data_IF_923629347036
#
_entry.id   IF_923629347036
#
_cell.length_a   1.000
_cell.length_b   1.000
_cell.length_c   1.000
_cell.angle_alpha   90.00
_cell.angle_beta   90.00
_cell.angle_gamma   90.00
#
_symmetry.space_group_name_H-M   'P 1'
#
loop_
_entity.id
_entity.type
_entity.pdbx_description
1 polymer ?
#
# COMPACT_ATOMS: atom_id res chain seq x y z
N UNK A 1 -1.21 9.44 -20.07
CA UNK A 1 -1.33 8.96 -18.74
C UNK A 1 -0.26 9.05 -17.92
N UNK A 2 0.90 9.32 -17.57
CA UNK A 2 2.04 9.73 -17.16
C UNK A 2 2.09 10.76 -16.65
N UNK A 3 1.77 12.27 -17.74
CA UNK A 3 1.34 13.49 -17.63
C UNK A 3 0.21 13.71 -17.11
N UNK A 4 -1.07 12.99 -17.06
CA UNK A 4 -2.00 13.44 -16.23
C UNK A 4 -1.81 12.96 -14.47
N UNK A 5 -0.81 11.76 -14.06
CA UNK A 5 -0.28 11.76 -13.33
C UNK A 5 0.01 12.71 -12.68
N UNK A 6 0.93 13.17 -13.09
CA UNK A 6 2.08 14.31 -12.90
C UNK A 6 1.18 15.41 -12.60
N UNK A 7 -0.03 15.51 -13.08
CA UNK A 7 -0.85 16.78 -12.74
C UNK A 7 -1.81 16.51 -11.50
N UNK A 8 -2.28 15.20 -11.55
CA UNK A 8 -2.90 15.21 -10.42
C UNK A 8 -1.88 14.57 -9.03
N UNK A 9 -1.00 14.81 -9.34
CA UNK A 9 0.35 14.17 -7.85
C UNK A 9 0.29 15.33 -6.79
N UNK A 10 0.32 14.93 -5.03
CA UNK A 10 -0.79 15.28 -4.29
C UNK A 10 0.71 15.05 -3.24
N UNK A 11 1.79 14.44 -3.64
CA UNK A 11 2.55 13.90 -3.00
C UNK A 11 3.74 13.95 -3.61
N UNK A 12 4.74 14.03 -2.87
CA UNK A 12 6.20 14.15 -3.69
C UNK A 12 6.88 12.88 -3.94
N UNK A 13 6.39 12.17 -3.36
CA UNK A 13 6.37 10.46 -3.69
C UNK A 13 5.66 10.06 -5.45
N UNK A 14 4.50 10.58 -5.43
CA UNK A 14 3.28 10.94 -6.37
C UNK A 14 4.11 11.73 -7.64
N UNK A 15 4.80 12.63 -6.93
CA UNK A 15 5.85 13.58 -8.32
C UNK A 15 6.73 12.71 -8.87
N UNK A 16 7.60 12.56 -7.81
CA UNK A 16 8.59 11.86 -8.25
C UNK A 16 8.39 10.58 -9.64
N UNK A 17 7.39 9.64 -8.99
CA UNK A 17 7.26 8.73 -9.56
C UNK A 17 6.79 9.19 -11.43
N UNK A 18 5.41 10.09 -11.01
CA UNK A 18 5.22 10.45 -12.23
C UNK A 18 6.43 11.13 -13.21
N UNK A 19 7.10 11.24 -12.64
CA UNK A 19 8.54 12.24 -13.58
C UNK A 19 8.95 11.33 -14.27
N UNK A 20 9.32 10.44 -13.33
CA UNK A 20 9.98 9.01 -14.20
C UNK A 20 9.15 8.12 -14.99
N UNK A 21 8.56 8.45 -14.78
CA UNK A 21 7.06 7.41 -16.37
C UNK A 21 7.47 8.51 -17.29
N UNK A 22 7.07 9.89 -17.13
CA UNK A 22 7.07 11.24 -18.26
C UNK A 22 8.91 11.16 -19.38
N UNK A 23 9.63 10.67 -18.30
CA UNK A 23 11.07 10.52 -18.84
C UNK A 23 11.29 8.99 -19.69
N UNK A 24 10.29 8.59 -19.67
CA UNK A 24 10.22 6.85 -20.26
C UNK A 24 10.86 5.70 -19.72
N UNK A 25 11.14 5.74 -18.23
CA UNK A 25 11.61 4.77 -17.65
C UNK A 25 10.92 3.62 -17.81
N UNK A 26 9.65 3.48 -18.06
CA UNK A 26 8.71 2.34 -18.33
C UNK A 26 8.62 1.43 -19.86
N UNK A 27 8.88 2.73 -20.46
CA UNK A 27 8.54 2.90 -21.84
C UNK A 27 9.75 2.02 -22.26
N UNK A 28 11.35 2.86 -22.30
CA UNK A 28 12.72 1.68 -22.31
C UNK A 28 12.45 0.72 -21.90
N UNK A 29 11.80 0.16 -20.77
CA UNK A 29 12.10 -1.04 -19.89
C UNK A 29 11.26 -1.96 -21.17
N UNK A 30 10.00 -1.85 -21.00
CA UNK A 30 9.14 -2.78 -22.28
C UNK A 30 9.25 -2.72 -23.13
N UNK A 31 10.39 -1.77 -24.08
CA UNK A 31 10.65 -1.50 -25.11
C UNK A 31 12.16 -2.98 -25.60
N UNK A 32 12.94 -2.85 -24.19
CA UNK A 32 14.09 -3.98 -24.23
C UNK A 32 13.54 -5.47 -24.15
N UNK A 33 12.54 -4.84 -23.34
CA UNK A 33 11.98 -6.67 -23.33
C UNK A 33 11.30 -7.03 -24.45
N UNK A 34 10.55 -6.12 -25.44
CA UNK A 34 10.06 -6.64 -26.44
C UNK A 34 10.94 -6.75 -27.90
N UNK A 35 12.13 -6.21 -27.67
CA UNK A 35 13.64 -6.23 -28.75
C UNK A 35 14.12 -7.84 -28.30
N UNK A 36 14.18 -8.16 -27.26
CA UNK A 36 14.40 -9.28 -26.79
C UNK A 36 13.83 -10.48 -26.89
N UNK A 37 12.54 -10.30 -26.97
CA UNK A 37 11.06 -11.21 -27.31
C UNK A 37 11.55 -11.93 -29.34
N UNK A 38 11.49 -10.57 -30.12
CA UNK A 38 11.61 -10.19 -31.54
C UNK A 38 12.80 -10.89 -31.78
N UNK A 39 14.06 -10.66 -31.22
CA UNK A 39 14.83 -11.35 -31.38
C UNK A 39 14.89 -12.74 -31.15
N UNK A 40 14.12 -13.28 -30.14
CA UNK A 40 14.16 -14.80 -29.76
C UNK A 40 12.61 -15.94 -30.82
N UNK A 41 12.36 -14.74 -31.39
CA UNK A 41 11.12 -15.58 -32.11
C UNK A 41 11.80 -15.09 -33.26
N UNK A 42 12.93 -14.70 -33.89
CA UNK A 42 12.87 -14.15 -35.15
C UNK A 42 14.16 -15.43 -35.64
N UNK A 43 15.02 -15.84 -34.51
CA UNK A 43 15.81 -16.82 -34.69
C UNK A 43 14.86 -18.51 -34.65
N UNK A 44 14.12 -18.32 -33.92
CA UNK A 44 12.96 -19.90 -34.22
C UNK A 44 11.88 -19.56 -35.28
N UNK A 45 11.95 -18.40 -35.97
CA UNK A 45 11.47 -18.49 -37.39
C UNK A 45 12.51 -18.84 -38.43
N UNK A 46 13.43 -18.35 -38.43
CA UNK A 46 14.60 -18.80 -39.28
C UNK A 46 14.89 -20.14 -38.92
N UNK A 47 14.83 -21.01 -37.92
CA UNK A 47 14.85 -22.40 -37.63
C UNK A 47 14.15 -23.53 -38.41
N UNK A 48 12.65 -22.56 -38.18
CA UNK A 48 11.75 -22.97 -39.04
C UNK A 48 12.02 -23.22 -40.77
N UNK A 49 12.01 -21.93 -41.22
CA UNK A 49 12.05 -22.03 -42.67
C UNK A 49 12.97 -22.48 -43.33
N UNK A 50 14.20 -22.78 -42.73
CA UNK A 50 15.74 -22.84 -42.92
C UNK A 50 15.92 -24.72 -42.21
N UNK A 51 15.20 -25.55 -42.45
CA UNK A 51 15.22 -26.37 -41.39
C UNK A 51 16.55 -27.68 -41.92
N UNK A 52 16.69 -27.55 -42.95
CA UNK A 52 18.13 -28.12 -43.80
C UNK A 52 19.15 -27.76 -43.32
N UNK A 53 19.50 -26.28 -43.01
CA UNK A 53 20.50 -25.66 -42.44
C UNK A 53 20.87 -25.72 -41.12
N UNK A 54 22.05 -26.08 -41.17
CA UNK A 54 22.33 -26.03 -39.42
C UNK A 54 22.56 -24.91 -38.49
N UNK A 55 22.07 -25.17 -38.12
CA UNK A 55 22.21 -23.62 -37.36
C UNK A 55 22.67 -23.83 -36.00
N UNK A 56 23.74 -23.90 -35.55
CA UNK A 56 24.68 -23.89 -34.28
C UNK A 56 23.54 -23.95 -33.01
N UNK A 57 23.79 -25.20 -32.47
CA UNK A 57 22.99 -25.25 -31.23
C UNK A 57 22.99 -24.34 -29.91
N UNK A 58 24.11 -23.51 -30.28
CA UNK A 58 24.02 -22.58 -29.28
C UNK A 58 23.29 -21.44 -29.85
N UNK A 59 22.58 -21.25 -30.69
CA UNK A 59 21.51 -20.49 -30.89
C UNK A 59 20.22 -20.53 -30.16
N UNK A 60 19.57 -22.06 -30.11
CA UNK A 60 18.93 -22.42 -29.07
C UNK A 60 18.82 -22.15 -27.70
N UNK A 61 19.91 -22.62 -27.10
CA UNK A 61 20.08 -22.53 -25.86
C UNK A 61 20.27 -20.59 -25.66
N UNK A 62 20.97 -20.00 -26.45
CA UNK A 62 20.94 -18.39 -26.41
C UNK A 62 19.35 -17.94 -25.98
N UNK A 63 18.46 -18.42 -27.19
CA UNK A 63 16.68 -17.94 -27.04
C UNK A 63 16.39 -18.91 -25.84
N UNK A 64 16.11 -19.67 -25.46
CA UNK A 64 16.26 -20.29 -24.05
C UNK A 64 16.37 -19.58 -23.12
N UNK A 65 17.63 -19.05 -23.09
CA UNK A 65 18.47 -18.42 -21.88
C UNK A 65 17.93 -16.93 -21.61
N UNK A 66 17.12 -16.52 -23.03
CA UNK A 66 16.68 -15.23 -22.81
C UNK A 66 15.34 -15.21 -22.43
N UNK A 67 14.41 -16.10 -23.11
CA UNK A 67 13.14 -16.30 -22.34
C UNK A 67 13.20 -16.73 -21.46
N UNK A 68 13.98 -17.38 -20.24
CA UNK A 68 13.89 -17.64 -18.74
C UNK A 68 14.42 -16.47 -18.47
N UNK A 69 15.29 -15.24 -19.04
CA UNK A 69 15.37 -14.02 -18.40
C UNK A 69 14.22 -13.21 -18.72
N UNK A 70 13.63 -13.25 -19.21
CA UNK A 70 12.07 -12.05 -19.65
C UNK A 70 11.60 -12.64 -18.52
N UNK A 71 11.31 -13.84 -18.49
CA UNK A 71 10.17 -14.37 -17.29
C UNK A 71 10.27 -14.09 -15.82
N UNK A 72 11.49 -14.47 -15.74
CA UNK A 72 12.18 -13.80 -14.58
C UNK A 72 12.23 -12.78 -14.03
N UNK A 73 12.37 -11.40 -15.09
CA UNK A 73 12.12 -10.44 -15.26
C UNK A 73 10.88 -9.54 -14.48
N UNK A 74 10.19 -10.22 -15.25
CA UNK A 74 8.36 -10.23 -15.75
C UNK A 74 7.89 -10.51 -14.33
N UNK A 75 8.24 -11.40 -13.93
CA UNK A 75 7.82 -12.51 -12.43
C UNK A 75 8.29 -11.55 -11.22
N UNK A 76 9.30 -10.99 -11.34
CA UNK A 76 10.21 -9.58 -10.30
C UNK A 76 9.16 -8.49 -10.28
N UNK A 77 8.47 -7.90 -10.98
CA UNK A 77 8.11 -6.56 -11.78
C UNK A 77 6.76 -7.15 -10.97
N UNK A 78 6.03 -8.36 -11.17
CA UNK A 78 4.57 -8.29 -10.69
C UNK A 78 4.98 -8.47 -8.94
N UNK A 79 5.27 -9.23 -9.00
CA UNK A 79 6.09 -9.45 -7.15
C UNK A 79 6.60 -8.33 -6.35
N UNK A 80 6.34 -6.67 -6.95
CA UNK A 80 6.70 -5.66 -6.26
C UNK A 80 5.92 -5.52 -5.54
N UNK A 81 4.89 -6.16 -4.90
CA UNK A 81 3.86 -5.78 -4.01
C UNK A 81 3.17 -5.00 -4.33
N UNK A 82 2.53 -3.96 -5.43
CA UNK A 82 1.63 -3.16 -6.16
C UNK A 82 2.67 -1.92 -5.40
N UNK A 83 3.07 -1.63 -5.21
CA UNK A 83 4.43 0.06 -4.82
C UNK A 83 3.87 0.61 -5.68
N UNK A 84 4.38 0.86 -6.99
CA UNK A 84 3.58 1.90 -8.20
C UNK A 84 2.17 2.17 -8.54
N UNK A 85 1.60 1.05 -8.31
CA UNK A 85 -0.31 1.15 -8.00
C UNK A 85 -0.78 1.95 -6.49
N UNK A 86 0.22 1.60 -5.39
CA UNK A 86 -0.24 2.42 -4.24
C UNK A 86 0.17 3.54 -3.82
N UNK A 87 1.41 3.69 -4.58
CA UNK A 87 2.13 5.02 -4.63
C UNK A 87 0.86 6.23 -4.98
N UNK A 88 0.32 5.92 -6.59
CA UNK A 88 -0.21 6.40 -7.37
C UNK A 88 -1.81 6.69 -6.55
N UNK A 89 -2.28 5.41 -6.03
CA UNK A 89 -3.62 5.84 -5.12
C UNK A 89 -3.81 5.65 -4.17
N UNK A 90 -2.68 5.95 -3.43
CA UNK A 90 -2.36 6.05 -1.60
C UNK A 90 -2.08 4.75 -0.97
N UNK A 91 -1.82 4.85 -0.01
CA UNK A 91 -1.54 3.68 1.11
C UNK A 91 -2.59 3.58 1.59
N UNK A 92 -3.40 2.47 2.07
CA UNK A 92 -4.25 2.17 2.80
C UNK A 92 -4.14 1.82 4.49
N UNK A 93 -4.28 2.85 5.00
CA UNK A 93 -3.74 2.78 6.47
C UNK A 93 -5.73 2.85 7.71
N UNK A 94 -5.57 1.24 7.72
CA UNK A 94 -6.87 1.06 8.70
C UNK A 94 -6.38 1.64 10.45
N UNK A 95 -7.90 2.30 10.56
CA UNK A 95 -7.40 2.46 12.39
C UNK A 95 -8.44 2.00 12.63
N UNK A 96 -8.17 0.94 13.94
CA UNK A 96 -9.35 -0.42 14.74
C UNK A 96 -8.90 0.02 16.22
N UNK A 97 -9.83 -0.31 16.82
CA UNK A 97 -9.67 -0.77 18.39
C UNK A 97 -11.19 -0.45 18.90
N UNK A 98 -11.10 -0.40 20.39
CA UNK A 98 -12.15 -0.60 21.09
C UNK A 98 -13.07 0.70 20.96
N UNK A 99 -14.35 0.42 21.22
CA UNK A 99 -15.42 1.77 21.09
C UNK A 99 -14.93 2.85 22.08
N UNK A 100 -14.93 4.36 21.91
CA UNK A 100 -14.46 5.04 22.66
C UNK A 100 -12.96 4.79 22.83
N UNK A 101 -12.15 3.85 22.59
CA UNK A 101 -10.68 4.40 22.29
C UNK A 101 -9.88 5.48 21.98
N UNK A 102 -10.65 6.21 21.11
CA UNK A 102 -10.10 7.89 20.68
C UNK A 102 -10.17 7.89 19.17
N UNK A 103 -10.81 6.08 18.16
CA UNK A 103 -10.39 6.67 16.78
C UNK A 103 -10.66 7.79 16.26
N UNK A 104 -12.21 8.42 15.99
CA UNK A 104 -12.30 9.25 15.34
C UNK A 104 -12.01 10.69 15.90
N UNK A 105 -11.74 10.83 17.47
CA UNK A 105 -10.42 11.98 17.47
C UNK A 105 -9.04 11.55 16.93
N UNK A 106 -8.76 10.39 16.93
CA UNK A 106 -7.26 10.34 16.46
C UNK A 106 -7.26 10.66 14.35
N UNK A 107 -8.12 10.28 13.92
CA UNK A 107 -8.88 10.37 12.45
C UNK A 107 -8.61 11.79 12.19
N UNK A 108 -9.52 12.70 13.05
CA UNK A 108 -9.64 14.21 12.96
C UNK A 108 -8.64 15.38 13.27
N UNK A 109 -7.47 14.43 14.36
CA UNK A 109 -6.25 15.27 14.76
C UNK A 109 -5.56 15.19 13.43
N UNK A 110 -5.05 14.36 12.74
CA UNK A 110 -4.27 13.37 11.76
C UNK A 110 -4.58 14.46 10.77
N UNK A 111 -6.17 14.28 10.14
CA UNK A 111 -6.57 14.97 9.57
C UNK A 111 -6.24 16.27 9.49
N UNK A 112 -6.58 17.32 10.68
CA UNK A 112 -6.10 18.83 10.41
C UNK A 112 -5.09 19.00 10.69
N UNK A 113 -3.73 18.28 10.76
CA UNK A 113 -2.30 18.55 10.51
C UNK A 113 -1.65 18.51 9.68
N UNK A 114 -2.36 17.39 8.82
CA UNK A 114 -1.76 17.09 7.45
C UNK A 114 -2.30 17.46 6.50
N UNK A 115 -2.75 18.31 5.42
CA UNK A 115 -3.34 19.08 4.73
C UNK A 115 -4.45 17.59 4.23
N UNK A 116 -5.44 17.14 4.70
CA UNK A 116 -6.30 16.91 4.17
C UNK A 116 -6.64 17.60 2.33
N UNK A 117 -6.53 16.39 1.66
CA UNK A 117 -6.18 16.45 0.23
C UNK A 117 -7.72 16.41 0.23
N UNK A 118 -8.79 17.79 -0.06
CA UNK A 118 -9.78 17.56 -0.53
C UNK A 118 -9.87 17.45 -2.17
N UNK A 119 -10.22 16.07 -2.57
CA UNK A 119 -10.63 15.88 -3.35
C UNK A 119 -11.92 16.29 -3.79
N UNK A 120 -11.85 17.43 -4.73
CA UNK A 120 -13.33 17.73 -5.38
C UNK A 120 -14.16 16.75 -5.93
N UNK A 121 -13.87 15.37 -6.36
CA UNK A 121 -14.23 14.13 -6.51
C UNK A 121 -15.85 13.89 -5.42
N UNK A 122 -16.83 14.95 -4.87
CA UNK A 122 -18.14 14.35 -4.46
C UNK A 122 -19.23 13.79 -5.30
N UNK A 123 -18.47 12.49 -5.22
CA UNK A 123 -19.53 11.63 -5.87
C UNK A 123 -19.41 9.99 -5.60
N UNK A 124 -19.67 9.42 -4.36
CA UNK A 124 -20.42 8.30 -4.61
C UNK A 124 -20.42 8.48 -2.61
N UNK A 125 -22.13 9.17 -2.30
CA UNK A 125 -22.40 8.74 -0.91
C UNK A 125 -22.69 7.33 -0.55
N UNK A 126 -22.27 6.47 0.36
CA UNK A 126 -22.86 6.14 1.15
C UNK A 126 -22.24 5.02 2.20
N UNK A 127 -20.80 4.56 1.87
CA UNK A 127 -20.13 3.59 2.73
C UNK A 127 -18.83 3.82 3.61
N UNK A 128 -17.85 4.50 3.25
CA UNK A 128 -16.76 4.48 3.65
C UNK A 128 -16.56 6.34 3.34
N UNK A 129 -16.38 7.05 5.04
CA UNK A 129 -15.20 8.32 5.18
C UNK A 129 -14.10 7.36 4.84
N UNK A 130 -13.54 8.22 3.41
CA UNK A 130 -11.70 7.72 3.21
C UNK A 130 -11.33 9.16 2.98
N UNK A 131 -10.39 9.41 4.28
CA UNK A 131 -9.61 11.08 3.79
C UNK A 131 -8.03 10.42 3.48
N UNK A 132 -8.06 11.30 2.58
CA UNK A 132 -6.51 11.34 1.82
C UNK A 132 -5.55 12.38 2.44
N UNK A 133 -4.39 12.36 2.62
CA UNK A 133 -3.43 12.88 3.51
C UNK A 133 -2.05 12.58 2.66
N UNK A 134 -1.82 13.84 2.87
CA UNK A 134 0.20 13.94 2.55
C UNK A 134 0.76 13.48 4.22
N UNK A 135 1.08 11.92 4.50
CA UNK A 135 1.99 11.94 5.32
C UNK A 135 3.70 12.24 5.27
N UNK A 136 4.34 13.35 5.54
CA UNK A 136 5.77 13.64 5.23
C UNK A 136 6.03 13.09 3.59
N UNK A 137 5.21 13.26 2.28
CA UNK A 137 5.52 12.65 1.65
C UNK A 137 4.63 11.44 0.75
N UNK A 138 4.47 10.96 1.67
CA UNK A 138 3.54 9.76 1.52
C UNK A 138 1.57 9.98 1.27
N UNK A 139 1.67 9.30 -0.16
CA UNK A 139 -0.02 9.72 0.16
C UNK A 139 -0.35 8.35 0.81
N UNK A 140 -1.55 8.81 1.63
CA UNK A 140 -1.99 7.89 2.67
C UNK A 140 -3.35 7.89 2.82
N UNK A 141 -3.87 7.20 2.68
CA UNK A 141 -5.75 6.48 2.56
C UNK A 141 -5.98 6.75 4.03
N UNK A 142 -6.23 7.13 4.99
CA UNK A 142 -7.24 6.50 6.49
C UNK A 142 -8.75 6.21 6.04
N UNK A 143 -8.73 4.77 6.30
CA UNK A 143 -9.66 4.50 6.19
C UNK A 143 -10.76 4.32 7.37
N UNK A 144 -11.40 5.11 7.74
CA UNK A 144 -12.24 5.18 9.13
C UNK A 144 -13.06 3.97 9.52
N UNK A 145 -12.77 3.07 9.97
CA UNK A 145 -13.60 1.56 10.88
C UNK A 145 -14.49 2.21 11.32
N UNK A 146 -14.62 3.35 12.56
CA UNK A 146 -15.62 4.01 13.42
C UNK A 146 -16.76 4.52 12.81
N UNK A 147 -16.74 4.94 11.24
CA UNK A 147 -17.88 5.88 10.65
C UNK A 147 -19.24 4.85 10.41
N UNK A 148 -19.34 3.57 10.85
CA UNK A 148 -20.85 3.11 11.08
C UNK A 148 -21.54 4.05 12.28
N UNK A 149 -22.02 4.82 12.44
CA UNK A 149 -23.05 4.79 13.11
C UNK A 149 -24.05 4.37 12.97
N UNK A 150 -24.02 2.96 13.94
CA UNK A 150 -25.19 2.36 14.05
C UNK A 150 -25.79 1.94 15.23
N UNK A 151 -27.16 1.92 15.62
CA UNK A 151 -27.64 1.84 16.76
C UNK A 151 -27.31 0.42 17.63
N UNK A 152 -27.39 0.92 19.12
CA UNK A 152 -26.75 -0.05 20.00
C UNK A 152 -27.53 -1.82 19.65
N UNK A 153 -26.79 -2.23 20.21
CA UNK A 153 -26.80 -3.99 20.63
C UNK A 153 -26.72 -5.01 19.73
N UNK A 154 -26.97 -5.28 18.49
CA UNK A 154 -26.21 -5.66 17.18
C UNK A 154 -25.17 -5.98 16.61
N UNK A 155 -24.98 -4.54 16.62
CA UNK A 155 -23.97 -3.56 15.81
C UNK A 155 -22.34 -3.97 16.39
N UNK A 156 -21.72 -4.25 17.07
CA UNK A 156 -20.61 -4.34 17.84
C UNK A 156 -19.82 -5.87 17.06
N UNK A 157 -21.01 -6.99 16.97
CA UNK A 157 -20.12 -8.16 16.10
C UNK A 157 -20.08 -8.01 14.43
N UNK A 158 -20.70 -6.67 13.77
CA UNK A 158 -20.81 -6.66 12.77
C UNK A 158 -19.41 -5.89 12.63
N UNK A 159 -19.84 -4.63 13.35
CA UNK A 159 -18.89 -3.78 13.14
C UNK A 159 -17.08 -4.27 13.43
N UNK A 160 -16.92 -5.53 14.07
CA UNK A 160 -15.32 -5.85 14.59
C UNK A 160 -15.29 -6.92 13.11
N UNK A 161 -16.33 -7.41 12.76
CA UNK A 161 -16.08 -8.31 11.68
C UNK A 161 -15.84 -7.66 10.59
N UNK A 162 -16.33 -6.47 9.99
CA UNK A 162 -16.41 -5.64 8.90
C UNK A 162 -14.43 -4.54 9.15
N UNK A 163 -14.01 -4.56 10.33
CA UNK A 163 -13.16 -3.95 10.71
C UNK A 163 -12.07 -5.01 10.75
N UNK A 164 -12.07 -6.16 10.88
CA UNK A 164 -11.02 -7.43 10.16
C UNK A 164 -11.48 -7.01 9.09
N UNK A 165 -12.09 -7.27 8.18
CA UNK A 165 -12.04 -7.23 6.80
C UNK A 165 -11.21 -6.18 6.04
N UNK A 166 -11.40 -5.27 6.52
CA UNK A 166 -10.61 -3.71 5.79
C UNK A 166 -9.24 -3.23 6.35
N UNK A 167 -9.06 -4.18 8.05
CA UNK A 167 -7.50 -4.47 8.36
C UNK A 167 -6.62 -5.09 7.63
N UNK A 168 -7.02 -6.35 7.00
CA UNK A 168 -6.92 -7.71 5.94
C UNK A 168 -6.46 -6.87 4.46
N UNK A 169 -6.92 -5.84 4.15
CA UNK A 169 -7.15 -5.06 2.71
C UNK A 169 -5.77 -3.93 3.03
N UNK A 170 -5.58 -3.32 4.24
CA UNK A 170 -5.15 -2.36 4.62
C UNK A 170 -3.18 -2.85 4.46
N UNK A 171 -2.79 -1.53 3.64
CA UNK A 171 -1.30 -1.84 4.09
C UNK A 171 -0.55 -1.37 5.30
N UNK A 172 -0.91 -0.49 6.31
CA UNK A 172 -0.48 -0.69 7.47
C UNK A 172 -2.00 -0.45 8.41
N UNK A 173 -2.07 -1.41 9.53
CA UNK A 173 -2.95 -1.23 10.93
C UNK A 173 -2.64 -0.36 12.23
N UNK A 174 -3.61 0.38 12.20
CA UNK A 174 -3.33 1.46 13.44
C UNK A 174 -4.20 1.05 14.44
N UNK A 175 -3.55 0.43 15.67
CA UNK A 175 -4.75 -0.53 16.88
C UNK A 175 -5.05 0.42 18.07
N UNK A 176 -5.86 1.57 18.03
CA UNK A 176 -5.80 2.48 19.24
C UNK A 176 -6.87 1.76 20.54
N UNK A 177 -5.87 1.54 21.58
CA UNK A 177 -6.28 1.04 22.91
C UNK A 177 -6.09 1.97 23.79
N UNK A 178 -7.44 2.36 24.63
CA UNK A 178 -7.77 2.34 25.99
C UNK A 178 -6.85 2.73 26.46
N UNK A 179 -5.49 3.25 27.30
CA UNK A 179 -4.84 2.88 28.27
C UNK A 179 -5.02 3.00 29.68
N UNK A 180 -6.28 3.15 30.24
CA UNK A 180 -6.62 3.38 31.21
C UNK A 180 -8.04 1.86 31.50
N UNK A 181 -7.96 1.23 29.95
CA UNK A 181 -8.55 -0.04 30.20
C UNK A 181 -7.95 -1.34 30.66
N UNK A 182 -8.66 -1.90 31.71
CA UNK A 182 -8.23 -3.13 32.67
C UNK A 182 -7.56 -4.25 31.93
N UNK A 183 -8.75 -4.04 30.91
CA UNK A 183 -8.31 -5.56 29.76
C UNK A 183 -8.44 -4.77 28.39
N UNK A 184 -7.82 -5.51 27.16
CA UNK A 184 -7.57 -5.66 25.57
C UNK A 184 -8.68 -6.34 25.34
N UNK A 185 -9.64 -6.50 24.22
CA UNK A 185 -10.48 -7.44 23.93
C UNK A 185 -9.40 -8.79 23.40
N UNK A 186 -9.95 -9.98 23.20
CA UNK A 186 -9.48 -10.47 22.60
C UNK A 186 -9.38 -10.61 20.67
N UNK A 187 -10.38 -10.29 20.40
CA UNK A 187 -10.54 -9.55 18.97
C UNK A 187 -9.60 -8.15 18.59
N UNK A 188 -9.59 -7.81 19.52
CA UNK A 188 -8.55 -7.03 19.19
C UNK A 188 -7.02 -7.18 19.03
N UNK A 189 -6.95 -8.00 19.68
CA UNK A 189 -5.15 -8.76 20.06
C UNK A 189 -5.03 -9.58 19.29
N UNK A 190 -5.96 -10.07 18.49
CA UNK A 190 -5.95 -11.13 17.47
C UNK A 190 -5.47 -10.03 16.21
N UNK A 191 -5.87 -8.92 15.71
CA UNK A 191 -5.51 -7.96 14.86
C UNK A 191 -4.07 -7.66 15.08
N UNK A 192 -3.17 -7.73 15.88
CA UNK A 192 -1.85 -7.18 16.40
C UNK A 192 -0.85 -8.56 15.72
N UNK A 193 -0.59 -8.02 14.64
CA UNK A 193 0.76 -8.53 14.15
C UNK A 193 2.00 -7.33 13.96
N UNK A 194 3.46 -7.85 13.38
CA UNK A 194 4.29 -7.67 13.26
C UNK A 194 4.40 -5.81 12.32
N UNK A 195 3.25 -6.11 11.89
CA UNK A 195 2.90 -4.98 10.71
C UNK A 195 2.12 -4.03 11.48
N UNK A 196 1.29 -4.07 12.38
CA UNK A 196 0.47 -3.36 13.25
C UNK A 196 1.62 -2.10 14.13
N UNK A 197 0.64 -0.90 13.86
CA UNK A 197 1.11 -0.40 15.40
C UNK A 197 0.11 0.22 16.20
N UNK A 198 0.18 0.09 17.56
CA UNK A 198 -0.30 -0.21 18.82
C UNK A 198 0.13 1.59 19.48
N UNK A 199 -1.56 1.97 19.64
CA UNK A 199 -1.67 3.30 19.67
C UNK A 199 -2.06 3.39 21.08
N UNK A 200 -1.50 3.58 22.41
CA UNK A 200 -1.99 3.34 23.60
C UNK A 200 -2.63 5.41 23.70
N UNK A 201 -3.52 5.08 23.75
CA UNK A 201 -4.44 6.47 23.50
C UNK A 201 -4.63 6.65 25.62
N UNK A 202 -4.72 8.28 25.46
CA UNK A 202 -5.49 8.64 26.67
C UNK A 202 -4.52 8.35 27.86
N UNK A 203 -2.89 8.97 27.53
CA UNK A 203 -1.86 8.75 28.64
C UNK A 203 -1.95 9.93 29.33
N UNK A 204 -3.08 10.90 29.54
CA UNK A 204 -3.48 11.81 30.35
C UNK A 204 -3.87 11.74 31.55
N UNK A 205 -4.73 10.21 31.49
CA UNK A 205 -5.64 10.03 32.67
C UNK A 205 -4.58 9.00 33.78
N UNK A 206 -4.89 9.29 35.02
CA UNK A 206 -4.06 8.53 35.77
C UNK A 206 -4.15 6.92 36.16
N UNK A 207 -5.32 6.64 35.99
CA UNK A 207 -5.18 4.97 36.11
C UNK A 207 -4.31 4.39 34.77
N UNK A 208 -3.50 4.56 34.47
CA UNK A 208 -2.58 3.80 33.49
C UNK A 208 -2.43 2.20 34.07
N UNK A 209 -2.86 1.31 33.08
CA UNK A 209 -2.16 0.10 32.51
C UNK A 209 -0.78 0.03 31.66
N UNK A 210 -0.49 -1.54 32.25
CA UNK A 210 1.10 -1.52 31.81
C UNK A 210 0.60 -2.62 30.57
N UNK A 211 0.26 -2.32 29.59
CA UNK A 211 -0.27 -2.94 28.30
C UNK A 211 1.42 -3.72 27.67
N UNK A 212 1.97 -4.64 27.51
CA UNK A 212 2.50 -4.77 26.76
C UNK A 212 2.56 -5.55 25.35
N UNK A 213 3.10 -5.31 23.97
CA UNK A 213 3.08 -6.24 22.73
C UNK A 213 4.21 -6.31 21.94
N UNK A 214 3.76 -7.30 21.35
CA UNK A 214 5.88 -7.87 20.00
C UNK A 214 5.49 -7.15 19.63
N UNK A 215 5.53 -5.98 19.11
CA UNK A 215 4.97 -4.83 17.88
C UNK A 215 5.26 -3.23 19.05
N UNK A 216 5.31 -2.30 17.08
CA UNK A 216 5.36 -0.74 18.01
C UNK A 216 4.47 -0.20 18.61
N UNK A 217 4.54 0.17 20.00
CA UNK A 217 3.88 0.44 20.89
C UNK A 217 4.08 1.95 21.17
N UNK A 218 2.77 2.98 21.14
CA UNK A 218 3.17 4.19 21.35
C UNK A 218 2.36 4.51 22.07
N UNK A 219 2.90 5.45 23.35
CA UNK A 219 1.85 6.12 24.53
C UNK A 219 1.80 7.38 24.02
N UNK A 220 0.59 7.80 24.27
CA UNK A 220 -0.69 9.14 23.39
C UNK A 220 -1.70 9.44 23.98
N UNK A 221 -2.07 10.68 23.88
CA UNK A 221 -2.92 11.42 24.25
C UNK A 221 -3.20 12.23 22.76
N UNK A 222 -4.46 11.99 22.19
CA UNK A 222 -5.01 12.21 21.39
C UNK A 222 -5.92 13.87 21.59
N UNK A 223 -6.43 13.53 23.14
CA UNK A 223 -7.04 15.14 23.62
C UNK A 223 -5.68 16.17 24.01
N UNK A 224 -4.75 15.61 24.30
CA UNK A 224 -3.51 16.46 24.57
C UNK A 224 -2.71 16.64 23.54
N UNK A 225 -2.82 16.64 22.13
CA UNK A 225 -1.86 16.17 21.23
C UNK A 225 -0.29 15.99 21.56
N UNK A 226 -0.37 14.81 22.10
CA UNK A 226 1.22 14.04 23.20
C UNK A 226 1.30 12.96 22.11
N UNK A 227 2.69 12.99 21.51
CA UNK A 227 3.62 12.05 20.44
C UNK A 227 2.44 11.36 19.82
N UNK A 228 1.75 12.14 19.23
CA UNK A 228 1.23 12.27 17.83
C UNK A 228 2.14 12.11 16.76
N UNK A 229 2.99 13.12 16.98
CA UNK A 229 4.05 13.22 15.55
C UNK A 229 5.19 11.83 15.72
N UNK A 230 5.75 11.25 16.59
CA UNK A 230 5.96 9.75 17.19
C UNK A 230 5.27 8.55 15.94
N UNK A 231 3.73 8.87 15.96
CA UNK A 231 2.80 8.18 15.24
C UNK A 231 2.95 8.46 13.75
N UNK A 232 2.94 9.31 13.78
CA UNK A 232 3.02 9.73 12.32
C UNK A 232 4.71 9.68 11.39
N UNK A 233 5.92 10.18 12.17
CA UNK A 233 6.88 9.25 11.83
C UNK A 233 7.09 7.79 11.89
N UNK A 234 6.85 6.83 12.79
CA UNK A 234 6.05 5.19 12.50
C UNK A 234 5.78 4.88 11.34
N UNK A 235 4.25 5.44 11.25
CA UNK A 235 3.85 5.26 9.46
C UNK A 235 4.51 5.50 8.78
N UNK A 236 5.69 6.58 8.88
CA UNK A 236 6.49 6.69 7.67
C UNK A 236 7.56 5.97 7.53
N UNK A 237 8.35 5.30 8.71
CA UNK A 237 9.06 4.19 9.19
C UNK A 237 8.59 2.66 8.28
N UNK A 238 7.42 2.82 8.48
CA UNK A 238 6.54 1.25 8.05
C UNK A 238 6.17 1.43 6.71
N UNK A 239 5.90 1.94 6.02
CA UNK A 239 5.47 2.22 5.01
C UNK A 239 7.04 2.47 4.26
N UNK A 240 7.82 3.13 4.28
CA UNK A 240 9.20 3.30 3.99
C UNK A 240 9.94 2.02 3.88
N UNK A 241 9.52 0.92 5.20
CA UNK A 241 10.32 -0.58 5.21
C UNK A 241 9.90 -1.12 4.08
N UNK A 242 8.32 -1.10 4.19
CA UNK A 242 7.68 -2.24 3.26
C UNK A 242 7.65 -1.84 1.79
N UNK A 243 7.48 -0.36 1.28
CA UNK A 243 7.63 -0.39 -0.29
C UNK A 243 8.88 0.48 -0.55
N UNK A 244 10.03 0.19 -0.01
CA UNK A 244 11.12 0.71 -0.07
C UNK A 244 11.76 -0.19 -1.14
N UNK A 245 11.18 -0.47 -2.49
CA UNK A 245 12.11 -1.36 -3.49
C UNK A 245 13.13 -0.71 -4.10
N UNK A 246 14.39 -0.97 -4.54
CA UNK A 246 14.91 -0.52 -5.27
C UNK A 246 14.79 -0.60 -7.08
N UNK A 247 14.07 -0.86 -6.95
CA UNK A 247 13.24 -0.72 -8.37
C UNK A 247 12.47 0.31 -8.71
N UNK A 248 12.87 0.91 -9.52
CA UNK A 248 11.60 1.48 -10.73
C UNK A 248 10.29 1.08 -10.28
N UNK A 249 9.18 1.78 -10.03
CA UNK A 249 8.32 0.96 -9.88
C UNK A 249 7.04 1.65 -11.40
N UNK A 250 7.33 0.07 -12.00
CA UNK A 250 7.45 0.22 -12.95
C UNK A 250 5.96 0.41 -13.63
N UNK A 251 5.05 -0.65 -12.97
CA UNK A 251 3.33 -0.64 -12.91
C UNK A 251 2.81 -0.03 -12.14
N UNK A 252 2.58 1.56 -12.57
CA UNK A 252 1.32 2.17 -11.78
C UNK A 252 -0.30 1.64 -12.35
N UNK A 253 -0.84 0.89 -12.48
CA UNK A 253 -1.94 0.29 -13.34
C UNK A 253 -2.28 -1.21 -13.25
N UNK A 254 -3.06 -1.40 -12.49
CA UNK A 254 -3.68 -2.62 -12.60
C UNK A 254 -4.10 -3.44 -13.95
N UNK A 255 -4.27 -2.83 -15.06
CA UNK A 255 -4.45 -3.37 -16.23
C UNK A 255 -3.13 -3.71 -17.03
N UNK A 256 -1.95 -3.07 -16.92
CA UNK A 256 -0.29 -3.52 -16.65
C UNK A 256 0.04 -4.37 -16.35
N UNK A 257 -0.45 -4.97 -15.05
CA UNK A 257 0.14 -6.17 -14.22
C UNK A 257 -1.08 -7.33 -14.98
N UNK A 258 -2.30 -6.82 -15.22
CA UNK A 258 -3.06 -8.35 -15.78
C UNK A 258 -2.14 -8.60 -17.25
N UNK A 259 -1.71 -7.36 -17.86
CA UNK A 259 -1.34 -8.16 -19.18
C UNK A 259 -0.09 -8.70 -18.91
N UNK A 260 1.14 -8.53 -18.22
CA UNK A 260 2.13 -9.07 -17.95
C UNK A 260 2.07 -10.33 -17.20
N UNK A 261 0.79 -10.67 -16.52
CA UNK A 261 0.47 -11.84 -16.08
C UNK A 261 0.22 -13.07 -17.26
N UNK A 262 -0.88 -12.23 -18.16
CA UNK A 262 -1.12 -13.04 -19.43
C UNK A 262 0.49 -13.68 -19.91
N UNK A 263 1.29 -12.46 -20.45
CA UNK A 263 2.51 -12.83 -20.45
C UNK A 263 3.73 -14.15 -20.40
N UNK A 264 3.00 -14.70 -18.40
CA UNK A 264 3.68 -15.94 -18.33
C UNK A 264 3.10 -16.94 -18.41
N UNK A 265 2.02 -16.96 -18.83
CA UNK A 265 0.97 -18.06 -19.75
C UNK A 265 1.49 -18.96 -20.65
#
# INVERSE_FOLDING_TARGET
>A
ESIGDLIHSETELQRDQAVKLVQGNASNYYNDLREKLIKSLSYIEAKIDFAEDDLPEKVLKEVQNSIKGIHKDIHKIIEDNKIGEKIRDGFRVSITGEVNAGKSSLLNLIAKRDVAIVSDEAGTTRDVIETYLNIDGYPVILADTAGIRVAKNEVEKKGISLALGKSKEADLNIVVIDNSSKSVNDEIKKMINKDTIVLLNKSDVQDKQNHKFDTDTILASVKENKNIESLIKKIKEKLSKKFTSNNTALITRERHRVKLNQCLI
#
